data_IF_821001126448
#
_entry.id   IF_821001126448
#
_cell.length_a   1.000
_cell.length_b   1.000
_cell.length_c   1.000
_cell.angle_alpha   90.00
_cell.angle_beta   90.00
_cell.angle_gamma   90.00
#
_symmetry.space_group_name_H-M   'P 1'
#
loop_
_entity.id
_entity.type
_entity.pdbx_description
1 polymer ?
#
# COMPACT_ATOMS: atom_id res chain seq x y z
N UNK A 1 29.41 54.02 16.05
CA UNK A 1 27.98 53.84 15.58
C UNK A 1 28.43 52.37 14.52
N UNK A 2 28.37 51.03 14.25
CA UNK A 2 28.58 50.42 13.05
C UNK A 2 26.79 49.83 12.84
N UNK A 3 25.64 50.01 11.98
CA UNK A 3 24.49 49.80 11.62
C UNK A 3 25.37 47.99 11.18
N UNK A 4 24.28 46.99 12.40
CA UNK A 4 24.28 45.71 11.53
C UNK A 4 23.61 45.68 10.78
N UNK A 5 23.84 45.13 9.39
CA UNK A 5 22.97 44.72 8.39
C UNK A 5 22.26 43.35 9.07
N UNK A 6 21.24 43.52 9.10
CA UNK A 6 20.61 41.98 9.18
C UNK A 6 20.14 41.35 7.87
N UNK A 7 21.39 40.71 7.47
CA UNK A 7 20.63 40.09 5.85
C UNK A 7 19.10 39.08 6.34
N UNK A 8 18.39 39.59 5.97
CA UNK A 8 16.87 38.99 5.50
C UNK A 8 17.10 38.15 4.61
N UNK A 9 17.16 36.95 4.84
CA UNK A 9 17.05 35.39 4.15
C UNK A 9 15.90 35.60 3.51
N UNK A 10 15.25 36.16 2.17
CA UNK A 10 14.35 36.27 1.97
C UNK A 10 13.68 34.26 1.66
N UNK A 11 13.17 34.13 2.60
CA UNK A 11 12.56 32.77 2.12
C UNK A 11 12.29 32.37 0.95
N UNK A 12 13.01 31.62 0.08
CA UNK A 12 12.41 31.59 -1.52
C UNK A 12 10.98 30.75 -1.56
N UNK A 13 9.85 30.89 -2.08
CA UNK A 13 8.71 30.60 -1.79
C UNK A 13 8.76 29.52 -2.77
N UNK A 14 8.20 28.27 -1.77
CA UNK A 14 8.29 26.77 -2.64
C UNK A 14 7.30 27.05 -3.50
N UNK A 15 7.44 26.10 -4.62
CA UNK A 15 6.42 25.94 -5.84
C UNK A 15 5.94 24.89 -5.41
N UNK A 16 4.83 24.26 -5.33
CA UNK A 16 3.89 23.42 -5.13
C UNK A 16 3.55 22.60 -6.33
N UNK A 17 4.06 21.62 -7.16
CA UNK A 17 3.74 20.89 -8.66
C UNK A 17 2.43 19.82 -8.14
N UNK A 18 1.23 20.38 -8.42
CA UNK A 18 0.10 19.10 -8.66
C UNK A 18 0.32 18.22 -10.08
N UNK A 19 0.22 17.12 -9.62
CA UNK A 19 0.13 16.22 -10.85
C UNK A 19 -0.37 15.44 -11.17
N UNK A 20 -2.11 15.65 -11.99
CA UNK A 20 -2.67 14.31 -11.95
C UNK A 20 -2.34 13.14 -13.40
N UNK A 21 -2.03 11.99 -12.58
CA UNK A 21 -1.43 11.12 -13.94
C UNK A 21 -2.39 10.04 -14.03
N UNK A 22 -2.70 9.86 -15.33
CA UNK A 22 -3.62 8.93 -16.45
C UNK A 22 -2.50 7.77 -17.01
N UNK A 23 -3.23 7.01 -18.04
CA UNK A 23 -2.70 5.87 -18.92
C UNK A 23 -1.74 6.72 -19.83
N UNK A 24 -1.78 7.74 -20.65
CA UNK A 24 -1.61 8.38 -21.60
C UNK A 24 -1.29 10.08 -21.49
N UNK A 25 -1.58 10.56 -20.28
CA UNK A 25 -1.23 12.16 -19.80
C UNK A 25 -0.87 12.43 -18.36
N UNK A 26 -0.28 13.54 -18.36
CA UNK A 26 0.01 13.85 -16.98
C UNK A 26 -0.92 15.73 -17.26
N UNK A 27 -1.28 15.97 -16.52
CA UNK A 27 -1.64 17.48 -16.37
C UNK A 27 -1.13 18.04 -14.91
N UNK A 28 -0.75 19.19 -15.28
CA UNK A 28 0.17 19.52 -14.50
C UNK A 28 0.19 20.88 -14.15
N UNK A 29 -0.49 21.14 -12.18
CA UNK A 29 -0.69 22.64 -12.20
C UNK A 29 0.35 23.19 -11.05
N UNK A 30 1.25 24.55 -11.78
CA UNK A 30 2.25 24.87 -10.58
C UNK A 30 1.66 26.22 -9.96
N UNK A 31 1.41 25.78 -8.45
CA UNK A 31 1.03 26.75 -7.51
C UNK A 31 1.97 27.27 -6.66
N UNK A 32 2.26 28.65 -6.31
CA UNK A 32 0.73 29.64 -6.96
C UNK A 32 1.38 30.08 -8.15
N UNK A 33 1.86 29.91 -8.87
CA UNK A 33 1.94 30.18 -10.11
C UNK A 33 0.78 30.45 -11.08
N UNK A 34 -0.31 30.09 -11.07
CA UNK A 34 -1.38 29.56 -11.91
C UNK A 34 -1.15 29.28 -13.14
N UNK A 35 0.16 28.21 -13.57
CA UNK A 35 0.21 28.18 -14.80
C UNK A 35 -0.36 26.32 -14.90
N UNK A 36 -0.95 26.25 -15.64
CA UNK A 36 -1.15 24.99 -16.30
C UNK A 36 -1.06 24.25 -17.12
N UNK A 37 -0.45 23.25 -17.63
CA UNK A 37 0.02 22.59 -18.95
C UNK A 37 -0.21 20.79 -19.42
N UNK A 38 -0.44 20.27 -20.30
CA UNK A 38 -0.48 18.83 -20.30
C UNK A 38 0.82 18.32 -21.10
N UNK A 39 1.39 17.49 -20.73
CA UNK A 39 2.10 16.60 -21.05
C UNK A 39 1.85 15.29 -21.75
N UNK A 40 2.10 14.32 -22.77
CA UNK A 40 2.19 12.56 -22.55
C UNK A 40 2.79 12.06 -21.33
N UNK A 41 2.59 11.01 -20.63
CA UNK A 41 3.04 9.88 -20.00
C UNK A 41 3.74 8.99 -20.63
N UNK A 42 4.79 9.60 -21.30
CA UNK A 42 5.98 8.60 -21.83
C UNK A 42 7.00 9.73 -21.34
N UNK A 43 8.57 9.33 -22.54
CA UNK A 43 9.55 9.39 -22.35
C UNK A 43 9.76 10.57 -22.37
N UNK A 44 9.16 11.12 -23.87
CA UNK A 44 9.32 12.51 -24.48
C UNK A 44 8.58 13.52 -23.52
N UNK A 45 7.12 13.16 -23.24
CA UNK A 45 6.18 14.11 -22.10
C UNK A 45 7.57 14.10 -21.02
N UNK A 46 7.95 13.31 -20.01
CA UNK A 46 8.61 13.50 -19.33
C UNK A 46 9.77 14.42 -19.11
N UNK A 47 10.66 14.83 -20.15
CA UNK A 47 11.72 15.26 -20.79
C UNK A 47 10.74 16.96 -21.02
N UNK A 48 10.15 16.93 -21.43
CA UNK A 48 9.05 18.68 -21.80
C UNK A 48 9.23 18.82 -20.10
N UNK A 49 7.71 17.90 -19.75
CA UNK A 49 7.83 18.13 -18.08
C UNK A 49 9.29 18.68 -17.15
N UNK A 50 10.23 18.07 -17.54
CA UNK A 50 11.70 18.44 -17.08
C UNK A 50 11.50 19.67 -17.08
N UNK A 51 11.91 19.68 -18.63
CA UNK A 51 12.35 21.04 -19.00
C UNK A 51 11.68 22.12 -18.86
N UNK A 52 10.37 22.14 -18.70
CA UNK A 52 9.32 23.36 -18.00
C UNK A 52 9.39 23.51 -16.77
N UNK A 53 9.77 22.80 -15.65
CA UNK A 53 10.46 23.03 -14.39
C UNK A 53 11.82 23.30 -13.98
N UNK A 54 12.58 22.69 -14.94
CA UNK A 54 13.86 23.51 -14.94
C UNK A 54 14.11 24.83 -15.65
N UNK A 55 12.82 25.47 -15.89
CA UNK A 55 12.98 27.11 -16.97
C UNK A 55 12.25 27.74 -15.82
N UNK A 56 11.80 27.35 -14.55
CA UNK A 56 11.36 28.00 -13.48
C UNK A 56 12.58 29.25 -13.14
N UNK A 57 12.95 30.10 -13.57
CA UNK A 57 14.10 30.87 -13.18
C UNK A 57 14.94 30.62 -11.88
N UNK A 58 15.99 30.45 -11.31
CA UNK A 58 16.12 31.06 -9.56
C UNK A 58 15.76 29.96 -8.75
N UNK A 59 15.26 29.10 -9.36
CA UNK A 59 14.45 28.12 -8.56
C UNK A 59 15.29 26.90 -8.38
N UNK A 60 15.83 26.43 -6.86
CA UNK A 60 16.55 24.93 -7.55
C UNK A 60 15.49 23.43 -7.50
N UNK A 61 15.40 22.55 -7.98
CA UNK A 61 14.68 21.69 -8.15
C UNK A 61 14.36 21.13 -6.48
N UNK A 62 15.14 21.55 -5.32
CA UNK A 62 14.80 20.94 -3.86
C UNK A 62 13.68 22.10 -3.36
N UNK A 63 13.41 23.28 -4.42
CA UNK A 63 12.23 24.26 -4.01
C UNK A 63 10.79 23.77 -4.70
N UNK A 64 10.96 23.02 -5.51
CA UNK A 64 9.86 22.12 -6.27
C UNK A 64 9.39 21.24 -5.41
N UNK A 65 8.21 21.30 -4.89
CA UNK A 65 7.14 20.15 -4.21
C UNK A 65 6.25 19.82 -5.21
N UNK A 66 6.56 18.57 -5.99
CA UNK A 66 5.78 17.48 -6.64
C UNK A 66 4.93 16.72 -5.83
N UNK A 67 3.45 16.78 -5.98
CA UNK A 67 2.85 16.05 -5.24
C UNK A 67 1.63 15.37 -6.22
N UNK A 68 1.98 14.10 -6.58
CA UNK A 68 0.47 13.08 -7.41
C UNK A 68 0.10 12.41 -6.30
N UNK A 69 -1.33 11.91 -6.94
CA UNK A 69 -1.92 10.88 -6.19
C UNK A 69 -1.38 9.45 -6.89
N UNK A 70 -1.51 8.55 -6.06
CA UNK A 70 -1.20 6.96 -6.50
C UNK A 70 -2.37 6.62 -7.34
N UNK A 71 -2.16 6.50 -8.76
CA UNK A 71 -2.85 6.04 -9.98
C UNK A 71 -2.18 4.96 -10.63
N UNK A 72 -3.02 3.70 -9.87
CA UNK A 72 -2.40 2.08 -9.89
C UNK A 72 -1.19 2.06 -10.92
N UNK A 73 -0.31 1.58 -11.73
CA UNK A 73 0.69 1.23 -11.96
C UNK A 73 1.55 2.69 -12.87
N UNK A 74 0.63 3.66 -13.09
CA UNK A 74 0.72 4.64 -14.01
C UNK A 74 1.64 5.94 -13.90
N UNK A 75 1.47 6.24 -12.22
CA UNK A 75 2.59 7.33 -11.54
C UNK A 75 3.91 6.84 -11.07
N UNK A 76 4.37 5.47 -11.34
CA UNK A 76 5.41 5.18 -11.21
C UNK A 76 6.93 5.41 -11.82
N UNK A 77 6.11 5.29 -13.39
CA UNK A 77 7.31 5.90 -14.33
C UNK A 77 7.96 7.25 -13.79
N UNK A 78 7.12 7.99 -13.56
CA UNK A 78 6.98 9.45 -13.13
C UNK A 78 7.37 9.52 -12.12
N UNK A 79 6.99 8.94 -11.06
CA UNK A 79 7.92 9.40 -9.50
C UNK A 79 9.12 9.24 -9.59
N UNK A 80 9.80 7.65 -10.46
CA UNK A 80 11.03 6.90 -10.50
C UNK A 80 11.80 8.22 -11.00
N UNK A 81 11.75 8.93 -12.23
CA UNK A 81 12.25 10.07 -13.38
C UNK A 81 12.52 11.07 -12.57
N UNK A 82 11.19 11.31 -11.78
CA UNK A 82 11.58 13.07 -11.23
C UNK A 82 12.67 12.71 -10.10
N UNK A 83 12.17 11.69 -9.19
CA UNK A 83 13.13 11.25 -8.66
C UNK A 83 14.61 11.10 -8.31
N UNK A 84 14.78 10.46 -9.58
CA UNK A 84 16.23 10.47 -9.94
C UNK A 84 17.07 11.43 -10.79
N UNK A 85 16.59 12.97 -10.41
CA UNK A 85 16.45 14.05 -11.11
C UNK A 85 16.44 14.71 -9.63
N UNK A 86 16.30 14.14 -8.60
CA UNK A 86 16.59 15.08 -7.34
C UNK A 86 15.38 16.03 -6.87
N UNK A 87 14.22 16.18 -7.50
CA UNK A 87 13.17 16.44 -6.92
C UNK A 87 12.10 15.89 -5.96
N UNK A 88 11.71 16.64 -5.19
CA UNK A 88 10.96 16.55 -3.95
C UNK A 88 9.53 16.06 -4.42
N UNK A 89 9.82 14.44 -4.57
CA UNK A 89 8.34 14.32 -4.70
C UNK A 89 7.21 13.25 -3.87
N UNK A 90 6.43 13.84 -3.45
CA UNK A 90 5.28 12.89 -2.73
C UNK A 90 3.84 12.61 -3.55
N UNK A 91 3.83 11.17 -2.80
CA UNK A 91 2.90 10.56 -3.49
C UNK A 91 2.15 10.08 -2.37
N UNK A 92 0.15 10.94 -2.71
CA UNK A 92 -0.26 10.33 -1.78
C UNK A 92 -2.15 9.56 -2.09
N UNK A 93 -2.02 9.24 -0.99
CA UNK A 93 -3.30 8.34 -1.08
C UNK A 93 -4.17 8.70 -1.54
N UNK A 94 -5.20 8.62 -2.99
CA UNK A 94 -6.72 8.84 -3.28
C UNK A 94 -7.72 9.17 -2.53
N UNK A 95 -7.91 8.35 -1.44
CA UNK A 95 -8.70 8.75 -0.31
C UNK A 95 -8.47 9.92 0.57
N UNK A 96 -7.38 10.32 0.45
CA UNK A 96 -6.94 11.60 1.45
C UNK A 96 -7.17 12.26 0.40
N UNK A 97 -6.55 12.42 -1.07
CA UNK A 97 -6.62 13.67 -1.99
C UNK A 97 -8.14 13.71 -2.38
N UNK A 98 -8.99 12.95 -2.18
CA UNK A 98 -10.72 13.55 -2.38
C UNK A 98 -11.34 13.95 -1.21
N UNK A 99 -10.67 13.57 0.30
CA UNK A 99 -11.31 14.23 1.33
C UNK A 99 -10.97 15.80 1.28
N UNK A 100 -9.67 15.43 0.90
CA UNK A 100 -8.96 16.99 0.87
C UNK A 100 -10.19 17.69 -0.02
N UNK A 101 -10.47 17.58 -1.10
CA UNK A 101 -11.07 18.27 -2.11
C UNK A 101 -12.20 18.54 -1.46
N UNK A 102 -13.19 18.00 -0.91
CA UNK A 102 -14.80 17.90 -0.45
C UNK A 102 -14.42 18.54 0.91
N UNK A 103 -13.05 18.65 1.72
CA UNK A 103 -12.94 19.52 2.56
C UNK A 103 -12.73 21.16 2.12
N UNK A 104 -12.04 21.51 0.60
CA UNK A 104 -12.14 22.56 0.34
C UNK A 104 -13.13 23.24 -0.83
N UNK A 105 -14.00 22.50 -0.45
CA UNK A 105 -15.66 22.89 -1.52
C UNK A 105 -14.96 21.90 -2.71
N UNK A 106 -14.53 21.50 -3.32
CA UNK A 106 -14.69 21.03 -4.64
C UNK A 106 -15.80 19.91 -5.04
N UNK A 107 -16.37 20.23 -5.70
CA UNK A 107 -17.51 19.59 -5.79
C UNK A 107 -17.33 18.56 -7.36
N UNK A 108 -16.82 19.46 -7.83
CA UNK A 108 -16.61 19.20 -9.70
C UNK A 108 -15.51 18.82 -9.63
N UNK A 109 -15.73 17.36 -10.58
CA UNK A 109 -13.98 16.41 -10.63
C UNK A 109 -13.84 16.84 -12.16
N UNK A 110 -12.52 17.27 -12.75
CA UNK A 110 -11.67 17.73 -14.32
C UNK A 110 -10.58 17.61 -14.08
N UNK A 111 -9.84 16.38 -14.58
CA UNK A 111 -8.41 16.50 -14.39
C UNK A 111 -7.78 17.56 -14.16
N UNK A 112 -7.59 18.80 -14.73
CA UNK A 112 -7.00 20.26 -14.60
C UNK A 112 -7.40 20.37 -12.92
N UNK A 113 -8.34 20.36 -12.44
CA UNK A 113 -8.78 20.84 -11.05
C UNK A 113 -7.92 19.94 -10.48
N UNK A 114 -8.06 18.64 -10.61
CA UNK A 114 -7.29 17.37 -9.59
C UNK A 114 -5.65 18.15 -9.66
N UNK A 115 -5.17 18.04 -10.81
CA UNK A 115 -3.86 18.41 -10.47
C UNK A 115 -3.74 19.51 -9.55
N UNK A 116 -4.51 20.87 -9.88
CA UNK A 116 -5.09 22.17 -8.91
C UNK A 116 -4.85 21.81 -8.05
N UNK A 117 -5.89 20.98 -7.39
CA UNK A 117 -6.10 20.67 -6.19
C UNK A 117 -5.00 19.70 -5.42
N UNK A 118 -3.95 18.85 -5.92
CA UNK A 118 -2.86 18.24 -5.26
C UNK A 118 -1.39 19.19 -4.95
N UNK A 119 -1.80 20.49 -5.93
CA UNK A 119 -0.87 21.57 -5.94
C UNK A 119 -1.20 21.80 -4.62
N UNK A 120 -2.52 22.42 -4.32
CA UNK A 120 -3.02 23.35 -2.77
C UNK A 120 -2.74 22.19 -1.66
N UNK A 121 -2.83 21.16 -1.77
CA UNK A 121 -2.46 19.78 -0.80
C UNK A 121 -1.09 19.88 -0.54
N UNK A 122 -0.22 20.21 -1.41
CA UNK A 122 0.88 20.33 -0.97
C UNK A 122 1.34 21.28 -0.18
N UNK A 123 0.73 22.22 -0.80
CA UNK A 123 1.15 23.78 0.23
C UNK A 123 0.42 23.47 2.16
N UNK A 124 -0.66 23.23 2.10
CA UNK A 124 -1.51 23.43 2.90
C UNK A 124 -1.12 21.71 3.72
N UNK A 125 -0.60 21.13 3.41
CA UNK A 125 -0.46 19.32 4.40
C UNK A 125 1.23 18.72 3.80
N UNK A 126 1.50 19.89 3.46
CA UNK A 126 3.23 19.75 3.21
C UNK A 126 3.69 18.12 3.79
N UNK A 127 3.26 17.04 2.35
CA UNK A 127 3.15 15.53 2.71
C UNK A 127 4.51 15.79 2.51
N UNK A 128 5.41 14.58 3.09
CA UNK A 128 6.94 13.94 3.36
C UNK A 128 7.38 12.94 2.12
N UNK A 129 8.88 13.31 1.85
CA UNK A 129 9.08 12.41 0.38
C UNK A 129 8.86 11.26 0.43
N UNK A 130 7.90 10.80 -1.04
CA UNK A 130 7.99 9.38 -1.05
C UNK A 130 8.95 8.82 -1.63
N UNK A 131 9.76 8.02 -1.64
CA UNK A 131 11.09 7.37 -2.07
C UNK A 131 10.11 6.44 -3.35
N UNK A 132 10.64 5.62 -4.31
CA UNK A 132 10.17 5.27 -5.23
C UNK A 132 10.16 3.93 -4.65
N UNK A 133 9.67 2.78 -5.03
CA UNK A 133 9.05 1.34 -4.40
C UNK A 133 10.30 0.72 -5.09
N UNK A 134 11.22 -0.39 -5.14
CA UNK A 134 12.42 -0.93 -5.76
C UNK A 134 11.14 -1.63 -6.57
N UNK A 135 11.60 -1.83 -8.00
CA UNK A 135 11.17 -2.93 -8.82
C UNK A 135 10.86 -4.40 -8.35
N UNK A 136 12.14 -4.62 -8.13
CA UNK A 136 11.70 -6.30 -7.68
C UNK A 136 10.33 -6.39 -6.65
N UNK A 137 10.08 -5.53 -5.64
CA UNK A 137 8.65 -5.16 -5.25
C UNK A 137 7.52 -5.29 -5.51
N UNK A 138 7.83 -4.39 -6.84
CA UNK A 138 6.97 -4.03 -7.37
C UNK A 138 6.60 -5.00 -8.64
N UNK A 139 7.28 -5.91 -9.05
CA UNK A 139 7.20 -7.46 -9.92
C UNK A 139 6.26 -8.16 -8.73
N UNK A 140 6.74 -8.55 -7.50
CA UNK A 140 6.52 -9.08 -6.46
C UNK A 140 4.88 -8.90 -6.26
N UNK A 141 4.89 -8.03 -6.49
CA UNK A 141 3.28 -7.36 -6.21
C UNK A 141 2.54 -7.30 -6.99
N UNK A 142 2.86 -7.34 -8.38
CA UNK A 142 1.94 -7.58 -9.59
C UNK A 142 1.62 -9.31 -9.41
N UNK A 143 2.53 -10.17 -9.32
CA UNK A 143 2.59 -11.49 -9.41
C UNK A 143 1.58 -12.03 -8.54
N UNK A 144 2.02 -11.60 -7.21
CA UNK A 144 0.67 -11.58 -6.00
C UNK A 144 -0.60 -11.40 -6.27
N UNK A 145 -1.09 -10.29 -7.11
CA UNK A 145 -2.00 -9.34 -7.09
C UNK A 145 -2.99 -10.34 -7.71
N UNK A 146 -1.82 -11.08 -9.12
CA UNK A 146 -2.24 -12.12 -10.48
C UNK A 146 -2.85 -13.29 -9.76
N UNK A 147 -2.11 -13.79 -8.81
CA UNK A 147 -2.52 -14.88 -8.01
C UNK A 147 -3.74 -14.92 -7.20
N UNK A 148 -3.81 -13.61 -6.25
CA UNK A 148 -4.93 -13.57 -5.58
C UNK A 148 -6.26 -12.89 -6.80
N UNK A 149 -5.92 -12.93 -7.88
CA UNK A 149 -7.07 -12.31 -9.08
C UNK A 149 -7.63 -14.36 -9.46
N UNK A 150 -6.87 -14.98 -9.69
CA UNK A 150 -7.01 -16.36 -9.95
C UNK A 150 -7.90 -17.27 -9.46
N UNK A 151 -7.12 -16.90 -7.99
CA UNK A 151 -8.02 -17.47 -6.89
C UNK A 151 -9.32 -17.47 -6.45
N UNK A 152 -9.72 -16.18 -6.63
CA UNK A 152 -11.00 -15.53 -6.46
C UNK A 152 -11.92 -16.44 -8.11
N UNK A 153 -11.15 -15.87 -9.47
CA UNK A 153 -12.35 -16.90 -10.78
C UNK A 153 -12.12 -18.35 -10.06
N UNK A 154 -11.15 -18.62 -9.76
CA UNK A 154 -11.43 -20.42 -8.82
C UNK A 154 -12.42 -20.51 -7.76
N UNK A 155 -12.78 -19.55 -7.14
CA UNK A 155 -13.51 -19.72 -5.97
C UNK A 155 -14.95 -19.36 -6.35
N UNK A 156 -14.75 -18.84 -7.78
CA UNK A 156 -16.41 -18.22 -8.51
C UNK A 156 -16.75 -19.09 -9.45
N UNK A 157 -15.96 -20.06 -9.55
CA UNK A 157 -16.10 -21.19 -10.80
C UNK A 157 -16.55 -22.32 -9.69
N UNK A 158 -15.87 -22.33 -8.64
CA UNK A 158 -15.61 -23.75 -7.74
C UNK A 158 -17.60 -23.76 -6.78
N UNK A 159 -17.75 -22.59 -7.12
CA UNK A 159 -19.41 -21.95 -6.43
C UNK A 159 -20.48 -22.56 -7.37
N UNK A 160 -20.21 -22.25 -9.11
CA UNK A 160 -21.14 -22.52 -10.28
C UNK A 160 -21.02 -24.14 -10.04
N UNK A 161 -19.56 -24.59 -9.89
CA UNK A 161 -19.98 -26.14 -10.43
C UNK A 161 -21.31 -26.86 -9.45
N UNK A 162 -21.10 -25.86 -8.14
CA UNK A 162 -22.24 -26.50 -6.97
C UNK A 162 -23.51 -26.44 -7.66
N UNK A 163 -24.34 -25.48 -8.26
CA UNK A 163 -25.19 -25.57 -9.13
C UNK A 163 -25.64 -26.09 -10.09
N UNK A 164 -24.39 -26.22 -10.64
CA UNK A 164 -24.69 -26.85 -12.49
C UNK A 164 -25.29 -28.18 -12.09
N UNK A 165 -26.32 -28.59 -13.06
CA UNK A 165 -26.92 -29.43 -13.48
C UNK A 165 -26.91 -30.16 -14.55
N UNK A 166 -26.63 -29.37 -16.19
CA UNK A 166 -26.03 -29.87 -17.24
C UNK A 166 -25.34 -30.87 -17.07
N UNK A 167 -24.63 -32.04 -17.50
CA UNK A 167 -23.45 -32.78 -17.72
C UNK A 167 -22.48 -31.68 -18.46
N UNK A 168 -22.69 -30.63 -19.66
CA UNK A 168 -22.47 -30.17 -20.56
C UNK A 168 -20.89 -29.51 -19.71
N UNK A 169 -22.03 -28.24 -18.75
CA UNK A 169 -21.63 -27.63 -18.32
C UNK A 169 -20.69 -27.90 -16.86
N UNK A 170 -20.84 -29.24 -16.43
CA UNK A 170 -19.86 -29.89 -15.83
C UNK A 170 -18.33 -30.44 -15.99
N UNK A 171 -18.72 -30.75 -16.99
CA UNK A 171 -17.39 -30.48 -18.21
C UNK A 171 -16.60 -29.28 -18.29
N UNK A 172 -17.48 -28.46 -18.54
CA UNK A 172 -16.46 -27.06 -19.25
C UNK A 172 -16.24 -26.43 -17.80
N UNK A 173 -16.79 -26.83 -16.74
CA UNK A 173 -16.50 -25.75 -15.43
C UNK A 173 -15.15 -26.44 -15.09
N UNK A 174 -14.95 -28.02 -14.81
CA UNK A 174 -13.88 -28.61 -14.75
C UNK A 174 -12.83 -28.29 -15.36
N UNK A 175 -12.87 -28.36 -17.00
CA UNK A 175 -11.53 -28.43 -17.92
C UNK A 175 -11.44 -26.58 -17.13
N UNK A 176 -11.93 -25.52 -16.83
CA UNK A 176 -11.58 -24.34 -16.86
C UNK A 176 -10.94 -24.27 -15.13
N UNK A 177 -11.61 -25.10 -14.19
CA UNK A 177 -10.96 -25.15 -12.81
C UNK A 177 -9.13 -26.20 -13.24
N UNK A 178 -9.25 -26.78 -13.59
CA UNK A 178 -7.78 -27.90 -13.53
C UNK A 178 -7.54 -26.49 -14.71
N UNK A 179 -7.57 -25.70 -15.22
CA UNK A 179 -6.94 -24.63 -16.66
C UNK A 179 -6.23 -23.60 -15.08
N UNK A 180 -7.00 -23.22 -13.93
CA UNK A 180 -6.73 -22.23 -13.49
C UNK A 180 -6.22 -22.76 -11.87
N UNK A 181 -5.50 -23.94 -11.64
CA UNK A 181 -5.62 -25.02 -10.88
C UNK A 181 -3.51 -24.82 -11.26
N UNK A 182 -3.90 -24.76 -12.47
CA UNK A 182 -2.16 -24.95 -13.07
C UNK A 182 -1.50 -23.75 -13.13
N UNK A 183 -2.51 -22.30 -13.51
CA UNK A 183 -1.93 -21.33 -14.01
C UNK A 183 -1.14 -20.59 -12.01
N UNK A 184 -2.73 -20.98 -11.31
CA UNK A 184 -2.15 -20.68 -9.98
C UNK A 184 -0.91 -21.13 -9.06
N UNK A 185 -0.32 -22.55 -9.38
CA UNK A 185 0.86 -23.32 -9.54
C UNK A 185 1.82 -22.52 -9.99
N UNK A 186 1.75 -22.32 -11.08
CA UNK A 186 2.61 -21.42 -12.02
C UNK A 186 3.11 -19.68 -11.38
N UNK A 187 1.73 -19.42 -10.89
CA UNK A 187 2.40 -17.75 -10.31
C UNK A 187 3.04 -18.29 -9.16
N UNK A 188 2.60 -19.65 -8.17
CA UNK A 188 3.44 -20.00 -7.21
C UNK A 188 4.80 -19.62 -7.36
N UNK A 189 5.03 -20.78 -8.17
CA UNK A 189 6.63 -20.90 -8.45
C UNK A 189 7.51 -20.06 -8.99
N UNK A 190 6.50 -18.86 -10.14
CA UNK A 190 7.42 -17.65 -10.07
C UNK A 190 7.15 -16.82 -9.03
N UNK A 191 6.53 -16.68 -8.26
CA UNK A 191 6.85 -15.81 -6.76
C UNK A 191 7.55 -16.22 -6.42
N UNK A 192 7.85 -17.31 -5.66
CA UNK A 192 9.18 -18.33 -5.41
C UNK A 192 10.46 -17.66 -5.84
N UNK A 193 10.26 -18.04 -6.89
CA UNK A 193 11.52 -17.34 -7.67
C UNK A 193 11.84 -16.22 -7.74
N UNK A 194 10.69 -15.38 -8.07
CA UNK A 194 11.27 -14.10 -7.64
C UNK A 194 11.28 -13.32 -6.51
N UNK A 195 11.18 -13.98 -5.01
CA UNK A 195 11.37 -13.88 -3.80
C UNK A 195 12.88 -14.58 -3.25
N UNK A 196 12.97 -15.98 -4.06
CA UNK A 196 14.49 -16.57 -4.17
C UNK A 196 15.75 -15.43 -5.18
N UNK A 197 15.07 -14.77 -5.99
CA UNK A 197 16.49 -13.78 -6.38
C UNK A 197 17.02 -12.76 -5.35
N UNK A 198 16.09 -12.16 -4.35
CA UNK A 198 15.94 -11.23 -3.84
C UNK A 198 16.59 -11.72 -2.17
N UNK A 199 18.07 -11.16 -1.99
CA UNK A 199 18.30 -12.06 -0.57
C UNK A 199 17.45 -11.65 0.60
N UNK A 200 16.99 -10.11 0.44
CA UNK A 200 16.10 -9.64 2.25
C UNK A 200 14.97 -10.00 1.53
N UNK A 201 14.50 -10.30 0.46
CA UNK A 201 12.93 -10.97 0.52
C UNK A 201 12.90 -12.31 1.08
N UNK A 202 13.98 -13.14 0.74
CA UNK A 202 14.08 -14.48 0.72
C UNK A 202 14.24 -14.62 2.34
N UNK A 203 14.82 -14.06 3.12
CA UNK A 203 15.33 -13.67 4.85
C UNK A 203 14.09 -13.29 5.44
N UNK A 204 13.54 -12.18 4.93
CA UNK A 204 11.95 -12.25 5.57
C UNK A 204 10.70 -13.19 5.11
N UNK A 205 11.02 -13.64 3.84
CA UNK A 205 10.21 -15.20 3.84
C UNK A 205 10.51 -16.09 5.10
N UNK A 206 11.89 -16.64 5.31
CA UNK A 206 12.14 -17.77 6.11
C UNK A 206 11.67 -17.61 7.65
N UNK A 207 11.58 -15.85 7.94
CA UNK A 207 11.06 -15.26 9.37
C UNK A 207 10.24 -16.07 9.20
N UNK A 208 8.83 -15.09 8.26
CA UNK A 208 7.63 -15.13 8.08
C UNK A 208 7.01 -16.66 8.12
N UNK A 209 7.32 -17.46 7.29
CA UNK A 209 6.92 -18.84 7.35
C UNK A 209 7.46 -19.45 8.70
N UNK A 210 8.25 -19.41 9.12
CA UNK A 210 9.08 -19.55 10.86
C UNK A 210 7.66 -19.84 11.83
N UNK A 211 6.73 -18.84 11.60
CA UNK A 211 5.98 -18.26 12.94
C UNK A 211 4.61 -19.63 12.56
N UNK A 212 4.07 -20.29 13.33
CA UNK A 212 2.97 -21.26 13.01
C UNK A 212 2.16 -20.35 12.91
N UNK A 213 1.66 -20.66 12.12
CA UNK A 213 0.01 -20.58 11.14
C UNK A 213 0.67 -19.68 9.97
N UNK A 214 1.18 -19.22 9.75
CA UNK A 214 2.07 -18.46 8.69
C UNK A 214 2.81 -19.34 7.74
N UNK A 215 1.57 -19.50 6.07
CA UNK A 215 2.42 -20.05 5.32
C UNK A 215 3.19 -19.22 3.93
N UNK A 216 3.52 -19.86 3.08
CA UNK A 216 4.30 -19.44 2.06
C UNK A 216 3.29 -18.27 1.00
N UNK A 217 2.38 -18.49 1.13
CA UNK A 217 1.14 -17.83 0.26
C UNK A 217 0.79 -15.90 1.18
N UNK A 218 0.52 -16.53 2.49
CA UNK A 218 0.56 -15.51 3.74
C UNK A 218 1.95 -14.48 3.67
N UNK A 219 3.41 -15.19 3.67
CA UNK A 219 4.27 -14.71 4.16
C UNK A 219 4.54 -14.07 2.55
N UNK A 220 4.42 -14.16 1.36
CA UNK A 220 4.15 -13.59 -0.03
C UNK A 220 3.42 -12.10 -0.02
N UNK A 221 2.38 -12.38 0.50
CA UNK A 221 1.12 -11.54 0.38
C UNK A 221 2.13 -10.51 1.33
N UNK A 222 2.12 -11.00 2.76
CA UNK A 222 3.13 -9.91 3.64
C UNK A 222 4.26 -8.87 3.00
N UNK A 223 5.12 -9.61 2.64
CA UNK A 223 6.15 -9.12 1.92
C UNK A 223 5.83 -8.47 0.70
N UNK A 224 5.03 -8.35 -0.11
CA UNK A 224 4.42 -7.71 -1.20
C UNK A 224 3.49 -6.44 -0.60
N UNK A 225 2.80 -6.40 0.42
CA UNK A 225 1.74 -5.83 0.74
C UNK A 225 2.10 -5.08 1.53
N UNK A 226 2.96 -5.25 2.89
CA UNK A 226 3.34 -4.32 3.50
C UNK A 226 4.91 -4.20 3.89
N UNK A 227 5.91 -3.68 2.76
CA UNK A 227 6.60 -3.58 3.07
C UNK A 227 7.36 -2.61 3.88
N UNK A 228 6.93 -2.00 4.71
CA UNK A 228 7.14 -1.22 5.80
C UNK A 228 7.45 -1.93 7.41
N UNK A 229 6.84 -3.75 7.22
CA UNK A 229 7.18 -4.54 8.07
C UNK A 229 8.60 -4.33 8.84
N UNK A 230 9.25 -4.31 9.98
CA UNK A 230 10.56 -4.86 10.20
C UNK A 230 10.95 -3.05 10.38
N UNK A 231 10.40 -2.07 9.90
CA UNK A 231 10.81 -0.64 9.87
C UNK A 231 9.77 0.18 10.68
N UNK A 232 8.85 -0.42 10.57
CA UNK A 232 7.89 0.36 11.79
C UNK A 232 7.11 0.01 12.80
N UNK A 233 6.69 0.92 13.70
CA UNK A 233 6.51 0.40 15.14
C UNK A 233 4.87 -0.87 14.98
N UNK A 234 5.19 -1.82 16.00
CA UNK A 234 4.23 -2.84 15.79
C UNK A 234 2.32 -2.14 16.02
N UNK A 235 2.22 -0.83 16.51
CA UNK A 235 1.02 0.09 16.31
C UNK A 235 0.66 0.11 14.57
N UNK A 236 1.84 0.74 14.07
CA UNK A 236 1.93 1.26 12.44
C UNK A 236 1.25 0.09 11.68
N UNK A 237 2.47 -1.07 11.81
CA UNK A 237 2.11 -2.25 11.44
C UNK A 237 0.40 -3.15 11.36
N UNK A 238 -0.03 -2.76 12.46
CA UNK A 238 -1.07 -2.80 12.98
C UNK A 238 -2.45 -1.97 12.10
N UNK A 239 -2.15 -0.92 11.91
CA UNK A 239 -2.91 0.51 11.19
C UNK A 239 -2.48 0.02 9.27
N UNK A 240 -0.93 -0.30 9.08
CA UNK A 240 -1.40 -0.37 7.64
C UNK A 240 -2.12 -1.85 7.33
N UNK A 241 -2.22 -2.59 7.97
CA UNK A 241 -2.92 -3.73 7.74
C UNK A 241 -4.59 -3.98 8.23
N UNK A 242 -4.76 -2.89 8.69
CA UNK A 242 -6.33 -2.44 8.92
C UNK A 242 -6.96 -2.81 9.80
N UNK A 243 -5.75 -3.11 11.61
CA UNK A 243 -6.33 -4.06 12.39
C UNK A 243 -6.15 -2.81 13.99
N UNK A 244 -6.06 -2.22 13.44
CA UNK A 244 -6.50 -1.10 14.43
C UNK A 244 -7.74 -0.71 14.90
N UNK A 245 -7.91 -1.23 15.50
CA UNK A 245 -9.47 -0.57 16.53
C UNK A 245 -9.28 1.13 16.49
N UNK A 246 -10.27 1.90 16.02
CA UNK A 246 -10.94 2.85 15.53
C UNK A 246 -12.26 3.52 16.28
N UNK A 247 -11.67 3.78 17.39
CA UNK A 247 -12.90 4.56 18.21
C UNK A 247 -13.77 5.47 17.51
N UNK A 248 -14.91 4.90 17.89
CA UNK A 248 -15.73 6.33 16.69
C UNK A 248 -17.03 6.16 18.48
N UNK A 249 -16.27 7.38 18.75
CA UNK A 249 -17.09 7.88 20.15
C UNK A 249 -17.40 9.58 19.78
N UNK A 250 -18.44 9.92 19.75
CA UNK A 250 -19.10 11.70 19.71
C UNK A 250 -19.96 11.40 21.22
N UNK A 251 -19.68 12.48 21.56
CA UNK A 251 -20.60 13.37 22.81
C UNK A 251 -20.34 11.73 23.78
N UNK A 252 -21.73 11.90 24.33
CA UNK A 252 -22.16 10.76 25.15
C UNK A 252 -22.79 9.07 24.07
N UNK A 253 -22.42 9.12 23.37
CA UNK A 253 -22.42 7.20 22.93
C UNK A 253 -20.88 7.11 22.93
N UNK A 254 -20.53 6.36 23.24
CA UNK A 254 -19.62 5.01 23.45
C UNK A 254 -19.92 4.11 21.79
N UNK A 255 -19.32 4.46 21.30
CA UNK A 255 -19.52 3.69 19.88
C UNK A 255 -18.74 2.18 20.33
N UNK A 256 -19.00 1.02 19.65
CA UNK A 256 -18.03 0.10 19.01
C UNK A 256 -16.73 0.06 18.41
N UNK A 257 -15.66 -0.11 19.11
CA UNK A 257 -14.57 -0.17 18.12
C UNK A 257 -14.74 -0.87 17.08
N UNK A 258 -14.26 -0.78 15.75
CA UNK A 258 -14.02 -1.56 14.94
C UNK A 258 -13.04 -1.16 14.03
N UNK A 259 -12.48 -2.06 13.44
CA UNK A 259 -11.22 -2.05 12.61
C UNK A 259 -11.95 -1.00 10.99
N UNK A 260 -10.98 -0.50 10.39
CA UNK A 260 -11.33 0.12 9.51
C UNK A 260 -10.00 0.72 8.59
N UNK A 261 -10.07 0.64 6.98
CA UNK A 261 -8.97 1.62 6.66
C UNK A 261 -7.99 -0.14 6.41
N UNK A 262 -6.97 0.24 6.32
CA UNK A 262 -5.79 -0.23 5.30
C UNK A 262 -5.72 -0.59 4.39
N UNK A 263 -4.29 -1.62 4.17
CA UNK A 263 -4.42 -2.77 2.77
C UNK A 263 -5.10 -4.07 3.32
N UNK A 264 -6.37 -4.07 2.29
CA UNK A 264 -7.11 -5.26 2.12
C UNK A 264 -6.79 -6.85 1.71
N UNK A 265 -5.69 -6.59 0.91
CA UNK A 265 -4.95 -7.78 0.59
C UNK A 265 -4.09 -8.31 1.48
N UNK A 266 -3.38 -7.24 2.21
CA UNK A 266 -2.42 -8.33 3.25
C UNK A 266 -3.47 -8.76 4.57
N UNK A 267 -4.19 -7.82 4.59
CA UNK A 267 -5.91 -8.14 5.44
C UNK A 267 -6.18 -9.79 5.57
N UNK A 268 -6.67 -10.11 4.47
CA UNK A 268 -7.03 -11.11 3.88
C UNK A 268 -6.42 -11.95 4.17
N UNK A 269 -5.05 -12.02 4.11
CA UNK A 269 -4.13 -12.99 4.27
C UNK A 269 -3.81 -13.68 5.62
N UNK A 270 -3.74 -12.61 6.35
CA UNK A 270 -3.33 -12.54 7.60
C UNK A 270 -4.90 -13.54 8.42
N UNK A 271 -6.16 -13.11 7.84
CA UNK A 271 -6.84 -13.61 8.48
C UNK A 271 -7.12 -15.14 8.46
N UNK A 272 -6.39 -15.38 6.87
CA UNK A 272 -6.68 -17.22 6.70
C UNK A 272 -4.93 -17.89 7.93
N UNK A 273 -4.22 -17.08 7.68
CA UNK A 273 -3.05 -17.13 8.81
C UNK A 273 -3.54 -16.95 10.22
N UNK A 274 -4.38 -16.44 10.71
CA UNK A 274 -4.93 -16.44 11.79
C UNK A 274 -6.05 -17.38 12.41
N UNK A 275 -6.45 -17.93 11.56
CA UNK A 275 -7.15 -19.18 11.64
C UNK A 275 -6.58 -20.51 11.89
N UNK A 276 -5.37 -21.10 11.49
CA UNK A 276 -4.58 -21.47 11.52
C UNK A 276 -3.94 -21.28 12.64
N UNK A 277 -2.91 -19.89 12.74
CA UNK A 277 -2.28 -19.59 14.30
C UNK A 277 -2.94 -19.95 15.63
N UNK A 278 -4.40 -19.79 15.50
CA UNK A 278 -5.23 -20.13 16.61
C UNK A 278 -5.39 -21.43 16.93
N UNK A 279 -4.95 -21.99 16.50
CA UNK A 279 -4.58 -23.66 16.75
C UNK A 279 -3.74 -24.10 16.52
N UNK A 280 -2.83 -23.68 15.83
CA UNK A 280 -1.23 -24.86 16.08
C UNK A 280 -0.22 -23.31 16.54
N UNK A 281 -0.33 -22.21 16.55
CA UNK A 281 0.63 -21.52 17.58
C UNK A 281 0.39 -21.33 19.07
N UNK A 282 1.05 -22.17 19.94
CA UNK A 282 0.94 -22.02 21.44
C UNK A 282 0.66 -20.82 22.03
N UNK A 283 0.87 -19.89 22.08
CA UNK A 283 1.17 -18.47 22.59
C UNK A 283 -0.12 -17.82 22.05
N UNK A 284 -0.96 -17.96 20.79
CA UNK A 284 -1.74 -17.27 19.84
C UNK A 284 -3.28 -18.64 20.08
N UNK A 285 -3.08 -19.60 20.23
CA UNK A 285 -4.06 -20.62 20.92
C UNK A 285 -4.26 -19.96 22.07
N UNK A 286 -3.42 -20.47 23.25
CA UNK A 286 -3.77 -19.87 24.60
C UNK A 286 -4.40 -18.45 24.38
N UNK A 287 -3.84 -17.82 24.06
CA UNK A 287 -4.50 -15.94 23.87
C UNK A 287 -5.79 -15.97 23.38
N UNK A 288 -5.96 -16.62 22.31
CA UNK A 288 -7.75 -16.94 22.11
C UNK A 288 -8.82 -17.53 22.41
N UNK A 289 -8.23 -18.62 23.23
CA UNK A 289 -9.04 -19.41 24.34
C UNK A 289 -9.58 -18.03 25.49
N UNK A 290 -8.11 -17.45 26.08
CA UNK A 290 -8.40 -16.36 27.02
C UNK A 290 -9.57 -15.46 26.96
N UNK A 291 -9.68 -15.09 25.62
CA UNK A 291 -10.18 -14.28 25.29
C UNK A 291 -11.78 -14.57 25.04
N UNK A 292 -11.83 -16.07 24.40
CA UNK A 292 -13.41 -17.01 24.55
C UNK A 292 -13.79 -17.14 25.77
N UNK A 293 -13.40 -17.39 26.57
CA UNK A 293 -13.23 -17.87 28.32
C UNK A 293 -14.03 -16.37 28.86
N UNK A 294 -13.66 -15.23 28.07
CA UNK A 294 -14.26 -13.71 28.33
C UNK A 294 -15.35 -13.75 27.80
N UNK A 295 -15.79 -14.84 27.29
CA UNK A 295 -17.02 -13.84 26.71
C UNK A 295 -16.85 -13.35 25.06
N UNK A 296 -15.95 -13.15 24.67
CA UNK A 296 -15.80 -12.29 23.56
C UNK A 296 -16.06 -12.69 22.10
N UNK A 297 -16.87 -12.31 21.50
CA UNK A 297 -17.47 -12.19 20.18
C UNK A 297 -16.41 -13.21 19.18
N UNK A 298 -16.35 -14.57 18.75
CA UNK A 298 -15.66 -14.88 17.97
C UNK A 298 -14.87 -14.47 16.65
N UNK A 299 -15.15 -13.04 15.99
CA UNK A 299 -14.87 -12.02 15.14
C UNK A 299 -13.87 -11.44 15.76
N UNK A 300 -14.05 -11.01 16.84
CA UNK A 300 -12.96 -10.40 17.87
C UNK A 300 -12.31 -10.72 18.05
N UNK A 301 -12.42 -11.92 18.56
CA UNK A 301 -11.08 -13.19 19.09
C UNK A 301 -10.33 -13.11 18.01
N UNK A 302 -10.75 -13.47 16.54
CA UNK A 302 -9.99 -13.70 15.39
C UNK A 302 -8.96 -11.95 15.14
N UNK A 303 -10.05 -11.50 14.77
CA UNK A 303 -9.07 -9.77 15.12
C UNK A 303 -8.11 -9.45 15.57
N UNK A 304 -8.94 -10.00 16.78
CA UNK A 304 -7.27 -9.89 18.38
C UNK A 304 -6.00 -10.62 17.59
N UNK A 305 -6.17 -12.03 17.56
CA UNK A 305 -5.26 -13.07 16.69
C UNK A 305 -4.77 -12.25 15.92
N UNK A 306 -5.47 -11.97 14.82
CA UNK A 306 -4.79 -11.23 13.60
C UNK A 306 -3.70 -10.12 14.17
N UNK A 307 -4.04 -9.25 14.87
CA UNK A 307 -3.62 -8.07 14.88
C UNK A 307 -1.90 -8.67 16.11
N UNK A 308 -2.17 -9.64 16.92
CA UNK A 308 -0.86 -9.82 17.49
C UNK A 308 0.04 -10.28 16.48
N UNK A 309 -0.71 -11.25 15.72
CA UNK A 309 0.48 -12.04 14.36
C UNK A 309 0.98 -11.16 13.63
N UNK A 310 0.23 -10.47 13.28
CA UNK A 310 0.94 -8.98 12.31
C UNK A 310 2.30 -8.34 13.21
N UNK A 311 2.10 -8.40 14.75
CA UNK A 311 3.00 -7.05 15.54
C UNK A 311 3.96 -7.97 15.36
N UNK A 312 3.59 -9.67 15.96
CA UNK A 312 4.89 -10.67 15.81
C UNK A 312 5.95 -10.83 14.77
N UNK A 313 4.99 -10.75 13.55
CA UNK A 313 6.23 -10.46 11.96
C UNK A 313 6.28 -9.40 12.08
N UNK A 314 6.34 -8.14 12.74
CA UNK A 314 7.11 -7.40 12.38
C UNK A 314 7.78 -7.26 13.38
N UNK A 315 7.98 -7.84 14.45
CA UNK A 315 9.08 -7.90 15.74
C UNK A 315 10.30 -8.74 15.35
N UNK A 316 9.71 -9.84 14.78
CA UNK A 316 10.73 -11.03 14.37
C UNK A 316 11.68 -10.68 13.05
N UNK A 317 11.00 -9.55 12.09
CA UNK A 317 11.47 -9.33 11.27
C UNK A 317 12.43 -8.08 11.24
N UNK A 318 12.47 -7.17 12.50
CA UNK A 318 12.99 -5.91 13.17
C UNK A 318 13.75 -6.55 13.71
N UNK A 319 13.82 -7.95 14.66
CA UNK A 319 15.14 -8.47 14.87
C UNK A 319 15.95 -9.27 13.96
N UNK A 320 15.46 -9.57 12.72
CA UNK A 320 16.17 -10.45 11.86
C UNK A 320 16.47 -12.04 12.73
N UNK A 321 15.54 -12.28 13.47
CA UNK A 321 15.12 -13.97 13.65
C UNK A 321 14.13 -14.88 13.57
N UNK A 322 13.89 -15.85 13.54
CA UNK A 322 12.90 -16.80 13.05
C UNK A 322 12.26 -16.85 14.56
N UNK A 323 11.37 -17.30 14.48
CA UNK A 323 9.99 -17.54 15.34
C UNK A 323 10.79 -18.88 16.26
N UNK A 324 11.09 -18.97 17.31
CA UNK A 324 10.95 -19.99 18.47
C UNK A 324 10.00 -20.18 19.43
N UNK A 325 9.11 -21.42 19.56
CA UNK A 325 8.64 -21.63 21.17
C UNK A 325 9.60 -21.05 22.19
N UNK A 326 8.53 -20.41 23.17
CA UNK A 326 9.42 -19.55 24.36
C UNK A 326 10.45 -18.61 23.80
N UNK A 327 10.79 -17.75 23.82
CA UNK A 327 11.98 -17.06 23.92
C UNK A 327 12.15 -16.47 25.34
N UNK A 328 12.97 -16.74 25.55
CA UNK A 328 14.52 -16.43 26.64
C UNK A 328 13.33 -15.08 27.17
#
# INVERSE_FOLDING_TARGET
MQGKVSSERTAMATVYVGIDVCKEWLDIHLHPLGRSFRVTNDTAGLRRLKRELDALDQMPRSALHIVMEATGKWHRAVQRSLHADGFYVSVVDPLRARLFAKACGFLAKTDRLDARLLAIMGEALKPAQTPPQDQALEALQELVNARSAANGERTALSNRMKTAVTAFLRKELTRRLAALDTHIARLDAEIERSIGAEPEMRRRLDILISIPGIGAVTAASLIAGLCELGACSGKQAAMLAGLAPLACESGERAGHRAIRGGRPAPRNAIYMAALSASRHNPDLAHFAERLKKAGSPNKVVLVAVMRKLIVLANTLITKNRIWTPNPP
#
